data_IF_903261289368
#
_entry.id   IF_903261289368
#
_cell.length_a   1.000
_cell.length_b   1.000
_cell.length_c   1.000
_cell.angle_alpha   90.00
_cell.angle_beta   90.00
_cell.angle_gamma   90.00
#
_symmetry.space_group_name_H-M   'P 1'
#
loop_
_entity.id
_entity.type
_entity.pdbx_description
1 polymer ?
#
# COMPACT_ATOMS: atom_id res chain seq x y z
N UNK A 1 -16.99 -19.90 15.19
CA UNK A 1 -16.64 -19.27 14.63
C UNK A 1 -16.01 -18.10 15.39
N UNK A 2 -14.54 -17.46 15.02
CA UNK A 2 -14.14 -16.35 16.08
C UNK A 2 -13.94 -14.75 15.39
N UNK A 3 -14.73 -14.11 16.04
CA UNK A 3 -14.79 -12.54 15.52
C UNK A 3 -13.42 -11.75 16.37
N UNK A 4 -12.69 -11.12 15.46
CA UNK A 4 -11.66 -10.03 15.86
C UNK A 4 -12.19 -8.91 15.75
N UNK A 5 -12.07 -7.99 16.76
CA UNK A 5 -12.23 -6.55 16.74
C UNK A 5 -10.91 -5.49 16.01
N UNK A 6 -11.34 -4.48 15.58
CA UNK A 6 -10.32 -3.96 14.96
C UNK A 6 -9.43 -2.93 16.51
N UNK A 7 -10.44 -3.28 17.40
CA UNK A 7 -9.45 -2.84 18.63
C UNK A 7 -8.53 -3.72 18.68
N UNK A 8 -8.68 -5.12 18.90
CA UNK A 8 -8.12 -6.08 18.97
C UNK A 8 -6.57 -6.33 17.65
N UNK A 9 -7.54 -6.30 16.93
CA UNK A 9 -6.17 -5.80 15.36
C UNK A 9 -5.21 -5.13 15.93
N UNK A 10 -5.41 -3.64 16.17
CA UNK A 10 -4.48 -2.59 16.63
C UNK A 10 -3.40 -3.02 17.80
N UNK A 11 -4.28 -3.29 19.32
CA UNK A 11 -3.61 -3.17 20.89
C UNK A 11 -2.71 -4.43 20.46
N UNK A 12 -3.26 -5.86 19.87
CA UNK A 12 -2.65 -6.87 20.19
C UNK A 12 -1.95 -7.79 19.11
N UNK A 13 -2.59 -7.58 18.19
CA UNK A 13 -2.17 -8.32 16.66
C UNK A 13 -1.05 -7.67 16.29
N UNK A 14 -1.41 -6.19 16.10
CA UNK A 14 -0.19 -5.28 15.16
C UNK A 14 0.82 -5.38 15.51
N UNK A 15 1.55 -5.25 17.16
CA UNK A 15 2.79 -5.27 17.95
C UNK A 15 3.10 -6.70 17.60
N UNK A 16 2.29 -7.95 17.38
CA UNK A 16 3.11 -9.24 16.32
C UNK A 16 3.42 -9.16 15.20
N UNK A 17 3.19 -8.24 14.44
CA UNK A 17 3.92 -8.51 13.32
C UNK A 17 5.02 -8.28 12.77
N UNK A 18 5.75 -9.21 12.53
CA UNK A 18 7.05 -8.33 11.62
C UNK A 18 7.07 -8.00 10.41
N UNK A 19 8.21 -6.90 9.99
CA UNK A 19 8.24 -7.09 8.39
C UNK A 19 8.71 -8.23 7.35
N UNK A 20 9.64 -8.94 7.95
CA UNK A 20 9.25 -10.22 7.35
C UNK A 20 8.42 -10.76 6.96
N UNK A 21 7.66 -11.30 8.47
CA UNK A 21 6.15 -11.82 7.81
C UNK A 21 4.87 -11.28 7.17
N UNK A 22 5.20 -10.06 7.39
CA UNK A 22 4.41 -8.99 6.21
C UNK A 22 4.64 -9.23 4.72
N UNK A 23 5.82 -9.18 5.14
CA UNK A 23 6.39 -8.88 3.21
C UNK A 23 6.16 -10.28 2.40
N UNK A 24 6.35 -11.36 3.17
CA UNK A 24 6.40 -12.65 2.72
C UNK A 24 4.68 -12.82 2.63
N UNK A 25 3.62 -12.43 3.25
CA UNK A 25 2.30 -12.22 3.03
C UNK A 25 1.80 -11.65 1.82
N UNK A 26 2.22 -10.65 1.32
CA UNK A 26 2.45 -9.87 0.55
C UNK A 26 2.75 -9.95 -1.01
N UNK A 27 4.12 -11.16 -0.66
CA UNK A 27 4.60 -11.59 -1.70
C UNK A 27 3.64 -13.01 -2.53
N UNK A 28 3.38 -13.44 -1.45
CA UNK A 28 2.66 -14.51 -1.78
C UNK A 28 1.08 -14.12 -2.32
N UNK A 29 0.32 -13.32 -1.87
CA UNK A 29 -0.35 -12.08 -2.62
C UNK A 29 -0.34 -12.11 -4.20
N UNK A 30 0.53 -11.09 -3.98
CA UNK A 30 0.78 -10.77 -5.49
C UNK A 30 1.37 -11.96 -6.48
N UNK A 31 2.44 -12.96 -6.10
CA UNK A 31 2.92 -14.14 -6.81
C UNK A 31 1.69 -14.96 -7.26
N UNK A 32 0.86 -15.21 -6.35
CA UNK A 32 -0.36 -15.71 -6.60
C UNK A 32 -1.49 -15.46 -7.99
N UNK A 33 -1.62 -13.75 -8.52
CA UNK A 33 -1.56 -13.53 -9.88
C UNK A 33 -0.83 -14.02 -10.92
N UNK A 34 0.31 -14.14 -10.81
CA UNK A 34 1.00 -14.57 -11.84
C UNK A 34 0.67 -15.98 -12.35
N UNK A 35 1.13 -16.37 -13.92
CA UNK A 35 0.46 -17.55 -14.68
C UNK A 35 1.55 -18.42 -14.34
N UNK A 36 0.99 -19.78 -13.84
CA UNK A 36 1.90 -20.37 -13.66
C UNK A 36 2.06 -21.60 -14.58
N UNK A 37 3.61 -21.95 -15.05
CA UNK A 37 4.30 -22.75 -15.60
C UNK A 37 3.59 -23.73 -16.00
N UNK A 38 2.48 -24.44 -15.07
CA UNK A 38 1.90 -25.66 -15.36
C UNK A 38 0.49 -25.15 -15.33
N UNK A 39 0.19 -26.87 -16.41
CA UNK A 39 -1.45 -26.79 -16.96
C UNK A 39 -2.22 -25.93 -15.40
N UNK A 40 -3.06 -24.83 -15.55
CA UNK A 40 -4.12 -24.13 -14.74
C UNK A 40 -5.00 -26.03 -13.87
N UNK A 41 -4.82 -25.99 -12.93
CA UNK A 41 -6.04 -26.64 -12.12
C UNK A 41 -6.85 -25.59 -11.41
N UNK A 42 -7.82 -26.00 -11.18
CA UNK A 42 -8.85 -24.98 -10.36
C UNK A 42 -8.55 -25.00 -8.91
N UNK A 43 -7.95 -26.12 -8.54
CA UNK A 43 -7.34 -26.16 -7.39
C UNK A 43 -6.14 -25.50 -7.09
N UNK A 44 -5.31 -24.94 -7.72
CA UNK A 44 -3.97 -24.19 -8.19
C UNK A 44 -3.63 -22.35 -8.40
N UNK A 45 -4.93 -22.40 -9.12
CA UNK A 45 -4.90 -20.57 -9.69
C UNK A 45 -5.91 -19.89 -8.82
N UNK A 46 -5.42 -18.52 -8.61
CA UNK A 46 -5.57 -17.32 -7.81
C UNK A 46 -7.06 -17.26 -8.00
N UNK A 47 -7.93 -16.71 -7.62
CA UNK A 47 -9.11 -16.13 -7.87
C UNK A 47 -9.64 -14.60 -7.50
N UNK A 48 -9.61 -14.06 -7.97
CA UNK A 48 -9.60 -12.39 -7.83
C UNK A 48 -10.60 -11.67 -8.89
N UNK A 49 -12.24 -12.21 -8.78
CA UNK A 49 -12.77 -11.36 -9.46
C UNK A 49 -13.36 -10.19 -9.39
N UNK A 50 -13.95 -9.31 -10.08
CA UNK A 50 -14.00 -7.94 -9.70
C UNK A 50 -14.68 -7.70 -8.40
N UNK A 51 -14.71 -6.51 -8.17
CA UNK A 51 -15.66 -6.10 -7.17
C UNK A 51 -17.15 -5.66 -7.29
N UNK A 52 -18.12 -6.51 -6.28
CA UNK A 52 -18.93 -6.24 -6.90
C UNK A 52 -19.53 -4.70 -5.64
N UNK A 53 -20.63 -4.27 -6.47
CA UNK A 53 -21.11 -3.00 -5.55
C UNK A 53 -22.12 -2.85 -5.46
N UNK A 54 -22.82 -2.84 -4.43
CA UNK A 54 -24.27 -2.16 -3.68
C UNK A 54 -23.85 -0.51 -3.20
N UNK A 55 -25.06 -0.09 -3.54
CA UNK A 55 -25.39 1.85 -3.60
C UNK A 55 -26.71 1.29 -2.52
N UNK A 56 -26.50 2.17 -1.57
CA UNK A 56 -27.34 2.69 -0.36
C UNK A 56 -27.48 4.40 -0.34
N UNK A 57 -28.52 4.78 -0.08
CA UNK A 57 -28.50 6.37 0.21
C UNK A 57 -27.24 7.00 0.70
N UNK A 58 -26.37 6.50 1.24
CA UNK A 58 -25.32 6.96 2.33
C UNK A 58 -23.94 6.60 2.11
N UNK A 59 -23.50 4.93 1.05
CA UNK A 59 -23.02 4.08 1.15
C UNK A 59 -22.85 3.84 0.16
N UNK A 60 -21.83 3.96 -0.63
CA UNK A 60 -21.44 2.43 -2.11
C UNK A 60 -20.94 1.10 -0.72
N UNK A 61 -21.35 0.09 -1.11
CA UNK A 61 -20.96 -1.44 -0.30
C UNK A 61 -20.28 -1.56 -1.27
N UNK A 62 -19.09 -2.16 -1.28
CA UNK A 62 -18.20 -2.99 -2.02
C UNK A 62 -17.86 -4.46 -1.23
N UNK A 63 -18.09 -5.47 -2.07
CA UNK A 63 -17.93 -6.81 -1.86
C UNK A 63 -16.94 -7.44 -2.57
N UNK A 64 -15.89 -7.89 -1.96
CA UNK A 64 -14.29 -8.04 -2.97
C UNK A 64 -14.41 -9.53 -2.11
N UNK A 65 -14.71 -10.83 -3.11
CA UNK A 65 -14.41 -11.88 -2.81
C UNK A 65 -12.71 -12.42 -3.71
N UNK A 66 -12.23 -12.99 -2.85
CA UNK A 66 -10.54 -13.65 -3.20
C UNK A 66 -10.03 -15.03 -2.82
N UNK A 67 -9.39 -15.13 -3.42
CA UNK A 67 -9.10 -16.51 -3.19
C UNK A 67 -7.33 -16.62 -3.90
N UNK A 68 -6.19 -17.14 -3.54
CA UNK A 68 -4.92 -17.17 -3.35
C UNK A 68 -4.65 -18.71 -4.16
N UNK A 69 -3.41 -18.96 -4.02
CA UNK A 69 -2.75 -20.34 -4.60
C UNK A 69 -2.49 -21.42 -3.42
N UNK A 70 -2.93 -20.40 -1.83
CA UNK A 70 -2.70 -21.23 -0.53
C UNK A 70 -4.25 -21.54 0.09
N UNK A 71 -3.98 -22.28 0.69
CA UNK A 71 -5.66 -22.48 1.05
C UNK A 71 -6.68 -21.49 2.02
N UNK A 72 -7.88 -21.41 1.94
CA UNK A 72 -8.38 -20.67 2.14
C UNK A 72 -9.17 -19.27 1.25
N UNK A 73 -10.22 -18.91 1.76
CA UNK A 73 -10.65 -17.48 0.84
C UNK A 73 -11.59 -16.65 1.58
N UNK A 74 -11.08 -15.62 1.04
CA UNK A 74 -11.64 -14.09 2.06
C UNK A 74 -12.37 -13.70 1.70
N UNK A 75 -13.61 -12.90 1.79
CA UNK A 75 -14.71 -12.12 1.41
C UNK A 75 -14.50 -10.63 2.07
N UNK A 76 -13.80 -9.75 1.54
CA UNK A 76 -13.94 -8.37 2.29
C UNK A 76 -15.02 -7.34 2.00
N UNK A 77 -15.85 -6.92 2.98
CA UNK A 77 -17.00 -5.93 2.54
C UNK A 77 -16.57 -4.82 3.31
N UNK A 78 -16.66 -3.67 2.77
CA UNK A 78 -16.25 -2.29 3.15
C UNK A 78 -17.38 -1.54 2.55
N UNK A 79 -17.99 -0.39 3.69
CA UNK A 79 -18.70 0.82 3.14
C UNK A 79 -18.09 2.01 2.95
N UNK A 80 -18.10 2.60 1.81
CA UNK A 80 -17.37 3.72 1.35
C UNK A 80 -18.51 4.65 1.04
N UNK A 81 -18.33 5.50 2.17
CA UNK A 81 -19.25 6.72 2.37
C UNK A 81 -19.86 7.85 1.29
N UNK A 82 -20.69 8.48 0.95
CA UNK A 82 -21.08 8.66 -0.28
C UNK A 82 -21.13 10.52 0.00
N UNK A 83 -21.20 11.44 -0.58
CA UNK A 83 -20.95 12.70 0.35
C UNK A 83 -21.94 13.13 0.73
N UNK A 84 -23.25 12.40 0.51
CA UNK A 84 -24.43 12.74 1.36
C UNK A 84 -24.45 12.08 2.90
N UNK A 85 -23.37 11.34 3.58
CA UNK A 85 -22.87 10.82 4.56
C UNK A 85 -22.53 11.73 5.43
N UNK A 86 -24.11 11.93 6.84
CA UNK A 86 -23.42 12.25 7.83
C UNK A 86 -22.72 11.41 9.26
N UNK A 87 -22.26 10.42 8.55
CA UNK A 87 -21.46 9.19 9.67
C UNK A 87 -20.03 9.56 9.43
N UNK A 88 -19.00 9.64 11.00
CA UNK A 88 -18.17 10.20 11.21
C UNK A 88 -16.93 9.66 10.21
N UNK A 89 -15.85 10.26 9.54
CA UNK A 89 -14.68 9.66 9.10
C UNK A 89 -14.44 8.50 9.22
N UNK A 90 -14.27 7.45 8.10
CA UNK A 90 -13.89 6.25 8.21
C UNK A 90 -14.44 5.42 6.81
N UNK A 91 -13.96 4.17 7.05
CA UNK A 91 -14.82 3.20 6.01
C UNK A 91 -15.06 1.84 6.60
N UNK A 92 -16.00 1.78 7.21
CA UNK A 92 -16.15 0.65 8.43
C UNK A 92 -16.49 -0.97 6.95
N UNK A 93 -15.92 -1.55 7.87
CA UNK A 93 -15.33 -3.32 7.10
C UNK A 93 -15.30 -4.32 7.91
N UNK A 94 -15.33 -5.43 7.16
CA UNK A 94 -14.85 -6.64 7.64
C UNK A 94 -14.59 -7.69 6.23
N UNK A 95 -13.18 -8.17 6.98
CA UNK A 95 -13.33 -9.53 6.62
C UNK A 95 -13.71 -11.16 6.74
N UNK A 96 -14.43 -11.50 5.93
CA UNK A 96 -14.84 -12.93 6.91
C UNK A 96 -13.58 -14.06 5.72
N UNK A 97 -12.71 -14.83 6.80
CA UNK A 97 -12.56 -15.90 5.92
C UNK A 97 -13.37 -17.46 6.48
N UNK A 98 -13.01 -17.81 5.24
CA UNK A 98 -13.77 -19.54 4.56
C UNK A 98 -12.75 -20.45 4.84
N UNK A 99 -12.86 -21.37 5.63
CA UNK A 99 -11.99 -22.74 5.26
C UNK A 99 -12.55 -23.31 4.43
N UNK A 100 -11.23 -23.84 3.10
CA UNK A 100 -11.62 -24.14 2.24
C UNK A 100 -11.61 -25.92 2.31
N UNK A 101 -11.77 -26.56 2.91
CA UNK A 101 -11.95 -27.67 3.41
C UNK A 101 -13.33 -28.25 3.59
N UNK A 102 -13.98 -27.65 4.22
CA UNK A 102 -15.40 -27.89 5.50
C UNK A 102 -16.15 -26.26 4.47
N UNK A 103 -15.83 -25.35 3.57
CA UNK A 103 -16.78 -24.19 3.54
C UNK A 103 -17.22 -23.21 4.61
N UNK A 104 -16.88 -23.28 5.85
CA UNK A 104 -17.31 -22.62 6.91
C UNK A 104 -16.29 -21.65 6.90
N UNK A 105 -17.58 -20.52 7.64
CA UNK A 105 -16.80 -18.96 8.29
C UNK A 105 -16.49 -19.32 9.07
N UNK A 106 -14.55 -19.06 9.43
CA UNK A 106 -13.81 -19.87 10.02
C UNK A 106 -14.09 -18.44 11.17
N UNK A 107 -13.49 -17.09 10.65
CA UNK A 107 -13.09 -16.11 11.04
C UNK A 107 -14.16 -14.70 10.25
N UNK A 108 -13.91 -14.04 11.59
CA UNK A 108 -14.68 -12.39 11.13
C UNK A 108 -13.72 -11.23 11.52
N UNK A 109 -13.08 -10.75 10.95
CA UNK A 109 -11.93 -9.87 11.23
C UNK A 109 -12.31 -8.65 10.67
N UNK A 110 -11.77 -7.10 11.94
CA UNK A 110 -12.63 -6.07 11.35
C UNK A 110 -11.05 -5.58 10.55
N UNK A 111 -11.81 -5.01 9.19
CA UNK A 111 -10.91 -4.50 8.10
C UNK A 111 -10.47 -2.84 8.32
N UNK A 112 -10.35 -2.15 8.93
CA UNK A 112 -9.92 -0.73 9.44
C UNK A 112 -8.47 -1.05 8.91
N UNK A 113 -7.82 -1.62 9.68
CA UNK A 113 -6.41 -1.66 9.40
C UNK A 113 -5.76 -2.58 8.86
N UNK A 114 -6.95 -3.78 8.18
CA UNK A 114 -6.08 -4.16 7.06
C UNK A 114 -5.45 -4.19 6.00
N UNK A 115 -6.43 -2.90 5.84
CA UNK A 115 -6.46 -2.46 4.34
C UNK A 115 -5.49 -1.28 4.29
N UNK A 116 -5.21 -0.34 5.36
CA UNK A 116 -3.81 0.27 5.62
C UNK A 116 -2.45 -0.53 5.34
N UNK A 117 -2.26 -1.56 6.22
CA UNK A 117 -1.81 -2.34 6.37
C UNK A 117 -1.10 -3.46 5.47
N UNK A 118 -1.72 -3.75 4.40
CA UNK A 118 -1.44 -4.38 3.51
C UNK A 118 -1.18 -3.25 2.15
N UNK A 119 -1.79 -2.69 1.81
CA UNK A 119 -1.21 -1.18 0.99
C UNK A 119 0.03 -1.06 1.45
N UNK A 120 0.06 -0.57 2.81
CA UNK A 120 2.04 0.06 2.71
C UNK A 120 2.52 -1.11 3.03
N UNK A 121 2.27 -2.30 3.06
CA UNK A 121 3.10 -3.19 3.14
C UNK A 121 3.81 -3.87 1.66
N UNK A 122 3.02 -3.73 0.63
CA UNK A 122 3.15 -3.30 -0.90
C UNK A 122 4.12 -2.27 -1.35
N UNK A 123 3.77 -0.92 -0.61
CA UNK A 123 4.57 -0.10 -1.01
C UNK A 123 5.92 -0.29 -0.43
N UNK A 124 5.93 -0.72 0.38
CA UNK A 124 7.31 -0.88 1.43
C UNK A 124 8.21 -2.15 0.67
N UNK A 125 7.84 -3.15 0.03
CA UNK A 125 8.28 -3.91 -0.59
C UNK A 125 8.87 -3.40 -2.17
N UNK A 126 8.09 -2.15 -2.64
CA UNK A 126 8.32 -1.54 -3.53
C UNK A 126 9.44 -0.61 -3.21
N UNK A 127 9.71 -0.02 -2.47
CA UNK A 127 10.51 1.18 -1.63
C UNK A 127 11.93 0.14 -1.14
N UNK A 128 11.91 -0.92 -0.67
CA UNK A 128 12.89 -1.68 -0.80
C UNK A 128 13.40 -1.83 -1.96
N UNK A 129 12.79 -2.78 -2.99
CA UNK A 129 13.42 -2.75 -4.49
C UNK A 129 14.06 -1.77 -4.95
N UNK A 130 13.20 -0.42 -4.66
CA UNK A 130 14.02 0.56 -5.32
C UNK A 130 15.26 1.69 -4.41
N UNK A 131 15.56 1.57 -3.28
CA UNK A 131 15.82 2.11 -2.28
C UNK A 131 16.91 1.44 -1.32
N UNK A 132 16.59 0.07 -1.34
CA UNK A 132 17.22 -0.94 0.26
C UNK A 132 18.77 -0.86 -0.18
N UNK A 133 19.40 -0.32 -1.14
CA UNK A 133 20.66 -0.76 -1.68
C UNK A 133 21.46 0.65 -1.14
N UNK A 134 20.85 1.87 -0.88
CA UNK A 134 20.70 2.84 -0.20
C UNK A 134 20.05 3.62 1.17
N UNK A 135 19.37 2.13 1.49
CA UNK A 135 19.12 2.32 2.66
C UNK A 135 19.15 3.45 3.95
N UNK A 136 20.45 3.93 4.15
CA UNK A 136 21.19 4.85 5.16
C UNK A 136 21.37 5.82 4.44
N UNK A 137 20.93 6.38 3.36
CA UNK A 137 20.98 7.60 2.66
C UNK A 137 19.12 8.65 2.62
N UNK A 138 18.39 7.48 2.79
CA UNK A 138 16.86 7.26 3.02
C UNK A 138 16.47 8.39 4.30
N UNK A 139 16.69 9.63 4.26
CA UNK A 139 16.48 10.37 5.25
C UNK A 139 14.99 11.17 5.64
N UNK A 140 14.30 11.54 4.43
CA UNK A 140 13.02 11.85 4.52
C UNK A 140 11.89 11.60 3.46
N UNK A 141 10.86 11.80 4.05
CA UNK A 141 9.90 11.17 3.19
C UNK A 141 8.49 12.52 3.32
N UNK A 142 7.78 12.73 2.34
CA UNK A 142 6.47 13.51 2.24
C UNK A 142 5.41 13.03 1.44
N UNK A 143 4.62 12.87 2.59
CA UNK A 143 3.12 12.18 2.24
C UNK A 143 2.25 12.92 2.28
N UNK A 144 1.25 12.90 0.83
CA UNK A 144 0.12 14.06 0.38
C UNK A 144 -0.92 12.90 1.03
N UNK A 145 -1.95 13.67 2.11
CA UNK A 145 -3.00 13.20 3.05
C UNK A 145 -2.55 12.67 4.51
N UNK A 146 -3.39 12.59 5.00
CA UNK A 146 -3.63 12.36 6.61
C UNK A 146 -4.14 11.63 7.30
N UNK A 147 -4.55 10.45 6.21
CA UNK A 147 -5.73 9.16 6.55
C UNK A 147 -4.75 8.17 6.92
N UNK A 148 -5.39 7.23 7.35
CA UNK A 148 -4.75 5.48 7.84
C UNK A 148 -3.86 5.35 6.95
N UNK A 149 -4.20 5.53 5.92
CA UNK A 149 -2.89 5.37 4.55
C UNK A 149 -1.84 5.70 4.52
N UNK A 150 -1.70 7.10 4.47
CA UNK A 150 -0.38 8.34 5.21
C UNK A 150 0.48 7.46 6.33
N UNK A 151 -0.61 7.57 7.71
CA UNK A 151 -0.20 6.93 8.70
C UNK A 151 0.52 5.84 8.51
N UNK A 152 0.25 4.31 7.97
CA UNK A 152 0.30 3.26 7.98
C UNK A 152 1.63 3.20 6.96
N UNK A 153 1.81 3.99 5.77
CA UNK A 153 2.93 3.70 4.69
C UNK A 153 4.37 4.85 5.68
N UNK A 154 3.84 5.68 6.82
CA UNK A 154 4.82 6.28 7.21
C UNK A 154 5.65 5.35 8.39
N UNK A 155 4.29 4.77 8.72
CA UNK A 155 4.69 4.08 10.16
C UNK A 155 5.49 2.59 9.86
N UNK A 156 5.36 1.47 8.77
CA UNK A 156 5.95 0.28 8.02
C UNK A 156 7.60 1.23 7.41
N UNK A 157 7.77 2.28 7.04
CA UNK A 157 8.86 2.53 6.43
C UNK A 157 10.22 3.59 7.61
N UNK A 158 9.15 3.57 8.58
CA UNK A 158 10.01 4.01 9.84
C UNK A 158 10.59 2.72 10.53
N UNK A 159 10.16 1.73 10.34
CA UNK A 159 10.43 0.26 10.51
C UNK A 159 11.82 -0.04 10.09
N UNK A 160 11.86 0.34 9.09
CA UNK A 160 12.93 -0.69 7.76
C UNK A 160 13.60 0.68 7.77
N UNK A 161 13.83 2.19 6.76
CA UNK A 161 14.44 2.94 6.85
C UNK A 161 14.51 3.50 8.01
N UNK A 162 15.63 2.89 8.73
CA UNK A 162 16.22 3.47 10.43
C UNK A 162 16.99 4.99 10.17
N UNK A 163 17.20 5.09 9.11
CA UNK A 163 17.82 6.49 8.75
C UNK A 163 16.74 7.84 8.53
N UNK A 164 15.56 7.22 8.06
CA UNK A 164 14.46 8.42 8.07
C UNK A 164 14.44 9.02 8.82
N UNK A 165 14.15 10.56 9.22
CA UNK A 165 14.10 11.13 10.18
C UNK A 165 12.87 12.50 10.01
N UNK A 166 12.85 12.90 8.88
CA UNK A 166 12.02 13.94 8.78
C UNK A 166 10.67 13.65 7.41
N UNK A 167 9.71 13.78 8.24
CA UNK A 167 8.56 13.47 7.89
C UNK A 167 7.75 14.66 7.68
N UNK A 168 7.08 15.14 6.07
CA UNK A 168 6.82 16.25 6.08
C UNK A 168 5.06 15.76 5.13
N UNK A 169 4.35 15.97 6.01
CA UNK A 169 2.83 15.51 5.49
C UNK A 169 2.20 16.78 4.90
N UNK A 170 1.51 16.38 3.56
CA UNK A 170 1.56 17.33 2.39
C UNK A 170 -0.48 17.17 2.89
N UNK A 171 -1.42 18.19 3.51
CA UNK A 171 -2.69 18.60 3.73
C UNK A 171 -3.13 19.92 2.97
N UNK A 172 -4.99 19.53 2.39
CA UNK A 172 -5.62 20.73 2.03
C UNK A 172 -5.17 21.24 0.42
N UNK A 173 -4.50 19.81 0.08
CA UNK A 173 -4.30 19.81 -1.55
C UNK A 173 -5.80 20.39 -2.33
N UNK A 174 -6.94 20.02 -1.76
CA UNK A 174 -7.99 20.53 -2.38
C UNK A 174 -8.69 21.43 -1.97
N UNK A 175 -8.10 22.44 -0.40
CA UNK A 175 -8.98 23.46 -0.58
C UNK A 175 -7.83 24.11 0.87
N UNK A 176 -7.80 25.51 1.01
CA UNK A 176 -7.47 26.45 2.07
C UNK A 176 -7.45 25.82 2.98
N UNK A 177 -6.59 25.49 4.19
CA UNK A 177 -6.76 25.29 5.12
C UNK A 177 -5.88 26.78 5.90
N UNK A 178 -6.24 27.11 6.97
CA UNK A 178 -6.07 28.10 8.15
C UNK A 178 -4.48 27.43 8.71
N UNK A 179 -3.79 28.68 9.00
CA UNK A 179 -2.16 27.96 9.88
C UNK A 179 -2.75 26.76 11.30
N UNK A 180 -4.06 27.30 11.89
CA UNK A 180 -4.29 26.06 12.88
C UNK A 180 -5.20 24.86 12.40
N UNK A 181 -5.80 24.56 11.34
CA UNK A 181 -5.90 23.29 10.89
C UNK A 181 -5.15 22.86 10.95
N UNK A 182 -4.24 22.98 9.97
CA UNK A 182 -2.60 22.65 9.62
C UNK A 182 -1.86 21.96 11.25
N UNK A 183 -2.19 22.75 12.06
CA UNK A 183 -1.36 22.35 13.34
C UNK A 183 -2.31 21.35 13.92
N UNK A 184 -3.56 21.33 13.76
CA UNK A 184 -4.36 20.38 14.11
C UNK A 184 -4.11 18.93 13.79
N UNK A 185 -3.86 19.08 12.41
CA UNK A 185 -3.93 17.78 11.46
C UNK A 185 -2.70 17.44 11.42
N UNK A 186 -1.49 18.27 11.76
CA UNK A 186 -0.04 17.51 12.53
C UNK A 186 -0.26 17.12 13.48
N UNK A 187 -0.74 17.25 15.24
CA UNK A 187 -1.75 16.51 15.87
C UNK A 187 -1.95 15.82 15.87
N UNK A 188 -2.87 15.27 15.38
CA UNK A 188 -3.67 14.00 14.61
C UNK A 188 -2.86 13.00 13.85
N UNK A 189 -2.26 13.46 12.99
CA UNK A 189 -0.85 12.86 12.15
C UNK A 189 -0.35 12.23 13.34
N UNK A 190 0.93 13.02 14.27
CA UNK A 190 1.33 12.67 15.05
C UNK A 190 0.59 11.48 16.16
N UNK A 191 -0.54 11.91 16.92
CA UNK A 191 -1.08 10.88 18.02
C UNK A 191 -1.16 9.68 16.88
N UNK A 192 -1.53 9.56 16.13
CA UNK A 192 -2.20 8.04 15.19
C UNK A 192 -0.88 6.83 15.03
N UNK A 193 0.45 7.92 14.75
CA UNK A 193 1.34 7.45 14.11
C UNK A 193 2.15 6.92 15.65
N UNK A 194 2.14 7.75 16.92
CA UNK A 194 2.48 7.61 17.89
C UNK A 194 2.11 6.08 18.96
N UNK A 195 1.05 6.08 18.41
CA UNK A 195 0.06 4.88 18.63
C UNK A 195 0.61 3.75 18.07
N UNK A 196 1.39 3.74 17.21
CA UNK A 196 1.80 2.68 16.37
C UNK A 196 3.11 2.12 16.72
N UNK A 197 3.67 3.49 16.93
CA UNK A 197 5.67 3.63 17.00
C UNK A 197 5.89 3.82 18.17
N UNK A 198 6.72 2.30 19.01
CA UNK A 198 7.05 2.76 20.04
C UNK A 198 8.17 3.25 20.58
N UNK A 199 9.25 3.55 19.58
CA UNK A 199 10.62 4.42 19.47
C UNK A 199 10.82 4.74 18.21
N UNK A 200 11.17 6.20 17.97
CA UNK A 200 11.99 6.61 16.72
C UNK A 200 12.34 8.06 16.81
N UNK A 201 13.21 8.65 16.74
CA UNK A 201 13.65 9.93 16.62
C UNK A 201 13.08 10.75 15.30
N UNK A 202 11.82 10.99 14.79
CA UNK A 202 11.45 11.58 14.10
C UNK A 202 11.06 12.75 13.99
N UNK A 203 11.09 13.66 12.91
CA UNK A 203 10.38 15.04 13.20
C UNK A 203 9.16 15.29 12.06
N UNK A 204 8.32 15.16 12.35
CA UNK A 204 6.62 15.45 11.97
C UNK A 204 6.53 17.17 11.19
N UNK A 205 6.41 17.27 10.31
CA UNK A 205 5.92 18.80 10.35
C UNK A 205 4.93 18.54 9.04
N UNK A 206 3.78 19.31 9.34
CA UNK A 206 2.59 19.74 8.37
C UNK A 206 2.99 20.46 7.66
N UNK A 207 2.47 21.01 5.90
CA UNK A 207 2.27 22.16 5.35
C UNK A 207 1.18 21.90 4.60
N UNK A 208 0.84 23.20 4.18
CA UNK A 208 -0.50 23.37 2.91
C UNK A 208 0.19 22.72 2.02
N UNK A 209 -0.82 21.93 1.52
CA UNK A 209 -0.76 21.81 -0.10
C UNK A 209 -0.95 23.02 -1.07
N UNK A 210 -1.47 24.24 -0.67
CA UNK A 210 -1.54 25.05 -1.27
C UNK A 210 -0.66 26.01 -1.78
N UNK A 211 0.59 25.63 -0.13
CA UNK A 211 1.66 26.21 -0.63
C UNK A 211 2.64 25.43 -1.73
N UNK A 212 2.61 26.36 -3.00
CA UNK A 212 3.28 25.37 -3.76
C UNK A 212 4.97 25.28 -3.70
N UNK A 213 5.67 26.42 -2.73
CA UNK A 213 6.95 26.66 -2.92
C UNK A 213 7.36 25.42 -1.28
N UNK A 214 6.62 25.21 -0.70
CA UNK A 214 6.88 24.25 0.46
C UNK A 214 7.02 23.14 0.15
N UNK A 215 5.74 22.78 -0.70
CA UNK A 215 5.34 21.49 -1.13
C UNK A 215 6.62 21.23 -2.13
N UNK A 216 7.14 21.98 -3.13
CA UNK A 216 8.28 22.08 -3.94
C UNK A 216 9.57 21.24 -2.96
N UNK A 217 9.99 22.64 -2.33
CA UNK A 217 11.29 22.53 -1.32
C UNK A 217 11.25 20.92 -0.13
N UNK A 218 9.95 20.82 0.24
CA UNK A 218 10.29 19.16 0.36
C UNK A 218 10.07 18.28 -0.12
N UNK A 219 9.69 18.37 -1.88
CA UNK A 219 9.60 17.23 -2.82
C UNK A 219 10.79 17.00 -3.31
N UNK A 220 11.81 17.99 -3.34
CA UNK A 220 13.23 18.08 -3.53
C UNK A 220 14.34 17.38 -2.58
N UNK A 221 14.08 17.39 -1.56
CA UNK A 221 14.71 16.84 -0.41
C UNK A 221 14.50 14.98 0.10
N UNK A 222 12.78 14.92 -0.06
CA UNK A 222 12.27 13.65 -0.13
C UNK A 222 13.60 12.28 -0.58
N UNK A 223 13.23 11.71 -0.23
CA UNK A 223 13.52 10.51 -0.78
C UNK A 223 13.07 9.16 -0.93
N UNK A 224 11.69 9.37 -0.36
CA UNK A 224 10.20 8.83 -0.33
C UNK A 224 9.52 9.90 -0.58
N UNK A 225 8.12 9.25 -1.58
CA UNK A 225 7.10 10.58 -1.55
C UNK A 225 6.26 9.43 -1.46
N UNK A 226 4.83 9.57 -0.92
CA UNK A 226 3.51 8.75 -0.81
C UNK A 226 2.68 9.24 -1.31
N UNK A 227 1.80 9.21 -2.11
CA UNK A 227 0.37 9.71 -2.19
C UNK A 227 -0.72 8.95 -2.19
N UNK A 228 -1.82 9.68 -1.24
CA UNK A 228 -2.90 8.53 -0.67
C UNK A 228 -4.14 9.41 -0.17
N UNK A 229 -4.16 10.05 -1.11
CA UNK A 229 -5.53 11.13 -1.41
C UNK A 229 -6.19 10.65 -2.58
N UNK A 230 -7.64 10.59 -2.57
CA UNK A 230 -8.53 10.35 -3.68
C UNK A 230 -8.57 11.32 -4.50
N UNK A 231 -7.22 11.62 -5.16
CA UNK A 231 -7.36 12.76 -6.04
C UNK A 231 -7.68 12.82 -7.29
N UNK A 232 -8.43 13.94 -8.10
CA UNK A 232 -8.36 13.47 -9.40
C UNK A 232 -8.08 14.18 -10.20
N UNK A 233 -6.76 14.77 -9.63
CA UNK A 233 -5.92 16.03 -10.26
C UNK A 233 -4.63 15.67 -9.72
N UNK A 234 -3.25 15.69 -10.67
CA UNK A 234 -1.74 15.69 -9.90
C UNK A 234 -1.54 16.31 -8.39
N UNK A 235 -0.94 15.53 -7.96
CA UNK A 235 -0.78 16.04 -6.69
C UNK A 235 0.61 17.14 -6.29
N UNK A 236 1.70 16.91 -7.20
CA UNK A 236 2.55 17.59 -7.78
C UNK A 236 3.36 17.59 -9.11
N UNK A 237 4.25 18.35 -9.55
CA UNK A 237 4.09 18.55 -10.93
C UNK A 237 5.47 17.73 -11.06
N UNK A 238 5.78 17.17 -11.81
CA UNK A 238 7.19 16.40 -12.69
C UNK A 238 8.48 17.32 -12.30
N UNK A 239 8.29 18.77 -12.73
CA UNK A 239 9.10 19.05 -12.35
C UNK A 239 10.04 19.88 -10.83
N UNK A 240 8.98 19.63 -10.39
CA UNK A 240 9.38 19.95 -8.65
C UNK A 240 10.37 18.60 -8.06
N UNK A 241 10.44 17.45 -9.06
CA UNK A 241 11.23 16.17 -8.16
C UNK A 241 12.48 16.41 -8.34
N UNK A 242 13.96 15.87 -8.11
CA UNK A 242 14.57 16.35 -8.35
C UNK A 242 14.94 15.39 -9.35
N UNK A 243 16.24 16.02 -10.12
CA UNK A 243 17.14 15.27 -11.30
C UNK A 243 18.22 14.36 -10.65
N UNK A 244 18.50 14.54 -9.94
CA UNK A 244 20.26 13.93 -9.75
C UNK A 244 20.22 13.23 -8.71
N UNK A 245 18.77 12.54 -7.53
CA UNK A 245 18.87 11.96 -6.64
C UNK A 245 17.95 10.82 -6.49
N UNK A 246 18.32 9.46 -5.96
CA UNK A 246 17.45 8.76 -5.87
C UNK A 246 16.26 8.92 -5.40
N UNK A 247 14.75 8.73 -6.07
CA UNK A 247 13.64 9.26 -5.43
C UNK A 247 12.56 7.89 -6.06
N UNK A 248 11.85 7.18 -4.89
CA UNK A 248 10.73 6.27 -4.76
C UNK A 248 9.54 7.31 -4.88
N UNK A 249 8.81 7.05 -5.69
CA UNK A 249 6.89 7.63 -4.92
C UNK A 249 6.17 6.22 -5.00
N UNK A 250 5.11 6.18 -4.02
CA UNK A 250 4.04 5.30 -3.80
C UNK A 250 3.13 5.81 -4.18
N UNK A 251 2.45 5.74 -5.35
CA UNK A 251 0.76 5.97 -5.54
C UNK A 251 -0.42 4.91 -4.95
N UNK A 252 -0.88 5.23 -4.26
CA UNK A 252 -2.38 4.55 -3.59
C UNK A 252 -3.29 5.18 -3.28
N UNK A 253 -3.70 6.33 -3.48
CA UNK A 253 -5.09 6.95 -3.14
C UNK A 253 -5.59 6.78 -4.50
N UNK A 254 -5.15 7.08 -5.69
CA UNK A 254 -6.05 7.00 -6.46
C UNK A 254 -6.44 5.58 -7.01
N UNK A 255 -7.30 4.86 -7.20
CA UNK A 255 -8.03 3.65 -7.51
C UNK A 255 -9.60 3.36 -8.60
N UNK A 256 -10.04 4.61 -9.16
CA UNK A 256 -10.59 4.76 -10.71
C UNK A 256 -10.00 5.26 -11.32
N UNK A 257 -10.41 4.95 -13.07
CA UNK A 257 -10.44 5.55 -14.01
C UNK A 257 -10.26 7.26 -14.24
N UNK A 258 -11.36 7.82 -13.32
CA UNK A 258 -11.25 8.84 -12.93
C UNK A 258 -9.92 10.05 -11.65
N UNK A 259 -9.83 9.08 -11.16
CA UNK A 259 -8.87 9.41 -10.15
C UNK A 259 -7.34 9.57 -10.58
N UNK A 260 -6.67 10.61 -10.10
CA UNK A 260 -5.25 10.90 -10.56
C UNK A 260 -4.34 11.30 -9.63
N UNK A 261 -3.19 10.99 -9.09
CA UNK A 261 -2.51 11.89 -7.93
C UNK A 261 -1.34 12.19 -8.94
N UNK A 262 -0.73 11.66 -10.17
CA UNK A 262 0.79 11.84 -10.49
C UNK A 262 0.42 12.61 -11.79
N UNK A 263 1.08 13.61 -12.24
CA UNK A 263 1.20 13.88 -13.77
C UNK A 263 1.33 12.71 -14.44
N UNK A 264 0.70 13.12 -15.57
CA UNK A 264 1.39 12.26 -16.80
C UNK A 264 2.51 12.12 -17.31
N UNK A 265 3.42 13.40 -17.47
CA UNK A 265 5.02 13.60 -18.02
C UNK A 265 5.57 12.85 -17.12
N UNK A 266 5.43 12.54 -15.36
CA UNK A 266 6.18 11.59 -14.53
C UNK A 266 5.80 10.20 -15.23
N UNK A 267 4.73 9.88 -15.64
CA UNK A 267 4.40 8.28 -15.62
C UNK A 267 4.91 8.19 -17.29
N UNK A 268 5.14 9.09 -18.40
CA UNK A 268 5.51 8.82 -19.48
C UNK A 268 7.07 8.33 -19.27
N UNK A 269 7.85 10.00 -17.96
CA UNK A 269 9.52 9.69 -18.22
C UNK A 269 9.70 7.84 -17.38
N UNK A 270 9.12 7.62 -16.40
CA UNK A 270 9.03 6.35 -15.70
C UNK A 270 8.68 4.78 -16.39
N UNK A 271 8.00 5.74 -17.34
CA UNK A 271 7.67 3.88 -18.26
C UNK A 271 8.49 4.03 -19.34
N UNK A 272 9.43 4.79 -19.82
CA UNK A 272 10.92 4.68 -20.87
C UNK A 272 12.01 4.25 -20.16
N UNK A 273 12.17 3.82 -18.76
CA UNK A 273 13.07 3.23 -17.97
C UNK A 273 12.48 2.03 -17.53
N UNK A 274 13.59 1.06 -18.30
CA UNK A 274 12.92 -0.44 -17.14
C UNK A 274 13.08 -0.61 -15.49
N UNK A 275 11.79 -0.87 -15.57
CA UNK A 275 11.09 -1.04 -14.07
C UNK A 275 11.35 0.21 -13.17
N UNK A 276 11.20 1.47 -13.81
CA UNK A 276 11.58 2.55 -12.76
C UNK A 276 9.74 2.90 -12.23
N UNK A 277 8.73 2.33 -13.48
CA UNK A 277 7.07 2.28 -13.38
C UNK A 277 6.76 0.35 -13.03
N UNK A 278 6.48 0.49 -11.67
CA UNK A 278 6.01 -0.84 -11.42
C UNK A 278 4.52 -0.58 -10.18
N UNK A 279 3.85 -1.76 -10.72
CA UNK A 279 2.28 -2.43 -10.43
C UNK A 279 2.13 -3.05 -9.42
N UNK A 280 1.50 -3.38 -8.60
CA UNK A 280 0.76 -4.06 -7.85
C UNK A 280 -0.02 -5.84 -8.73
N UNK A 281 -0.81 -5.44 -10.11
CA UNK A 281 -1.36 -6.07 -11.00
C UNK A 281 -1.49 -4.99 -12.13
N UNK A 282 -1.00 -5.44 -13.46
CA UNK A 282 -0.87 -4.69 -14.43
C UNK A 282 -2.21 -4.70 -15.21
N UNK A 283 -3.30 -6.25 -15.01
CA UNK A 283 -4.09 -6.55 -15.07
C UNK A 283 -5.19 -5.09 -14.58
N UNK A 284 -5.25 -5.18 -13.10
CA UNK A 284 -6.22 -4.54 -12.16
C UNK A 284 -5.52 -2.69 -12.85
N UNK A 285 -4.56 -2.71 -12.82
CA UNK A 285 -3.89 -0.79 -12.88
C UNK A 285 -4.36 -0.71 -14.47
N UNK A 286 -4.74 -1.19 -15.55
CA UNK A 286 -5.11 -1.07 -16.74
C UNK A 286 -6.38 -1.23 -17.02
N UNK A 287 -7.19 -1.43 -15.98
CA UNK A 287 -8.99 -1.37 -15.84
C UNK A 287 -8.94 0.05 -15.18
N UNK A 288 -8.41 0.28 -13.42
CA UNK A 288 -8.31 1.02 -12.28
C UNK A 288 -7.84 2.55 -12.34
N UNK A 289 -6.11 2.44 -12.74
CA UNK A 289 -5.36 3.42 -12.50
C UNK A 289 -5.66 4.58 -13.12
N UNK A 290 -6.11 5.50 -12.88
CA UNK A 290 -6.47 6.74 -13.77
C UNK A 290 -5.22 7.26 -14.22
N UNK A 291 -4.01 7.73 -13.11
CA UNK A 291 -2.78 8.10 -13.37
C UNK A 291 -2.35 7.30 -14.90
N UNK A 292 -2.53 6.38 -14.78
CA UNK A 292 -1.62 5.34 -15.84
C UNK A 292 -2.62 5.28 -17.19
N UNK A 293 -3.73 5.14 -17.05
CA UNK A 293 -4.47 5.43 -18.20
C UNK A 293 -5.00 6.67 -18.81
N UNK A 294 -5.22 7.64 -18.57
CA UNK A 294 -4.83 9.14 -18.76
C UNK A 294 -3.03 9.29 -19.17
N UNK A 295 -2.33 8.33 -19.24
CA UNK A 295 -1.08 8.90 -19.25
C UNK A 295 -0.27 7.95 -20.44
N UNK A 296 -0.95 6.74 -20.42
CA UNK A 296 -0.24 5.65 -21.27
C UNK A 296 -1.18 4.83 -22.37
N UNK A 297 -0.83 4.34 -23.33
CA UNK A 297 -2.13 3.94 -23.89
C UNK A 297 -2.04 2.64 -23.54
N UNK A 298 -3.46 1.76 -23.22
CA UNK A 298 -3.44 0.96 -22.92
C UNK A 298 -2.82 -0.38 -23.02
N UNK A 299 -1.94 -0.14 -24.56
CA UNK A 299 -0.65 -1.42 -24.61
C UNK A 299 0.61 -1.23 -23.75
N UNK A 300 1.07 0.31 -23.72
CA UNK A 300 1.73 0.39 -23.23
C UNK A 300 1.98 0.51 -21.80
N UNK A 301 0.40 0.11 -20.98
CA UNK A 301 0.71 -0.05 -19.58
C UNK A 301 1.17 -1.73 -19.21
N UNK A 302 0.65 -2.56 -20.20
CA UNK A 302 1.22 -4.12 -20.42
C UNK A 302 2.70 -3.86 -21.04
N UNK A 303 3.06 -3.41 -21.51
CA UNK A 303 4.50 -3.37 -22.24
C UNK A 303 5.66 -3.15 -20.82
N UNK A 304 4.87 -1.74 -21.03
CA UNK A 304 6.25 -0.45 -20.15
C UNK A 304 6.04 -0.46 -18.56
N UNK A 305 5.18 -1.08 -17.62
CA UNK A 305 4.74 -1.13 -16.44
C UNK A 305 5.60 -2.83 -15.83
N UNK A 306 6.12 -2.88 -14.92
CA UNK A 306 6.56 -4.11 -14.34
C UNK A 306 5.69 -4.71 -12.83
N UNK A 307 5.05 -5.83 -12.81
CA UNK A 307 4.53 -6.18 -11.34
C UNK A 307 5.47 -6.03 -10.71
N UNK A 308 5.35 -5.75 -9.36
CA UNK A 308 5.99 -5.67 -8.40
C UNK A 308 6.02 -7.48 -7.88
N UNK A 309 5.33 -8.11 -7.94
CA UNK A 309 5.61 -9.76 -8.16
C UNK A 309 6.74 -10.47 -8.61
N UNK A 310 7.25 -9.90 -9.96
CA UNK A 310 8.07 -10.04 -10.67
C UNK A 310 9.45 -9.74 -10.03
N UNK A 311 9.45 -8.49 -8.97
CA UNK A 311 11.05 -8.10 -8.28
C UNK A 311 10.58 -8.49 -7.28
N UNK A 312 9.92 -9.62 -6.62
CA UNK A 312 10.13 -10.00 -5.05
C UNK A 312 10.22 -11.44 -5.41
N UNK A 313 11.77 -11.95 -4.12
CA UNK A 313 12.07 -13.38 -4.34
C UNK A 313 10.55 -14.64 -4.20
N UNK A 314 10.87 -15.59 -4.74
CA UNK A 314 9.62 -16.50 -4.73
C UNK A 314 9.44 -17.10 -2.60
N UNK A 315 8.37 -16.43 -2.19
CA UNK A 315 7.99 -16.98 -0.54
C UNK A 315 8.13 -18.68 -0.34
N UNK A 316 8.71 -18.93 0.57
CA UNK A 316 8.80 -19.94 0.88
C UNK A 316 7.80 -20.58 2.73
N UNK A 317 7.08 -21.79 2.29
CA UNK A 317 6.22 -21.78 3.24
C UNK A 317 6.57 -22.25 4.59
N UNK A 318 8.14 -22.36 4.24
CA UNK A 318 9.14 -22.78 5.75
C UNK A 318 9.40 -21.48 6.62
N UNK A 319 8.86 -22.50 8.53
CA UNK A 319 8.99 -20.54 9.42
C UNK A 319 10.04 -20.40 9.10
N UNK A 320 11.35 -21.10 8.65
CA UNK A 320 12.64 -19.79 8.26
C UNK A 320 12.33 -19.33 6.86
N UNK A 321 11.57 -19.90 6.10
CA UNK A 321 11.23 -19.32 4.79
C UNK A 321 10.54 -18.08 5.24
N UNK A 322 9.32 -17.68 6.14
CA UNK A 322 9.00 -16.43 6.60
C UNK A 322 9.89 -15.51 7.76
N UNK A 323 10.26 -16.08 8.37
CA UNK A 323 11.19 -15.23 9.03
C UNK A 323 12.39 -15.07 8.45
N UNK A 324 13.03 -15.28 7.08
CA UNK A 324 14.27 -14.28 6.38
C UNK A 324 13.79 -14.01 5.57
N UNK A 325 12.35 -13.79 5.14
CA UNK A 325 11.96 -13.30 3.78
C UNK A 325 12.39 -12.17 3.55
N UNK A 326 12.54 -11.05 4.47
CA UNK A 326 12.93 -9.86 4.53
C UNK A 326 14.28 -9.57 4.01
N UNK A 327 15.49 -10.22 4.52
CA UNK A 327 17.00 -10.64 4.10
C UNK A 327 17.18 -10.96 2.77
N UNK A 328 15.77 -11.51 2.16
CA UNK A 328 15.64 -11.99 0.73
C UNK A 328 15.25 -11.04 -0.41
N UNK A 329 14.47 -10.11 0.12
CA UNK A 329 13.91 -8.84 -0.68
C UNK A 329 14.68 -8.06 -0.60
N UNK A 330 16.07 -7.86 0.93
CA UNK A 330 16.94 -6.53 0.47
C UNK A 330 18.15 -7.51 -0.43
N UNK A 331 18.50 -8.52 -0.38
CA UNK A 331 19.43 -9.03 -1.86
C UNK A 331 18.73 -9.06 -3.07
N UNK A 332 17.70 -9.33 -3.28
CA UNK A 332 17.10 -9.12 -4.47
C UNK A 332 16.84 -7.17 -4.39
N UNK A 333 17.00 -6.22 -3.59
CA UNK A 333 17.51 -4.67 -4.00
C UNK A 333 18.64 -4.39 -4.23
N UNK A 334 19.53 -5.52 -3.65
CA UNK A 334 20.93 -4.81 -4.03
C UNK A 334 21.22 -5.37 -5.37
N UNK A 335 20.92 -6.81 -5.76
CA UNK A 335 20.47 -7.04 -7.41
C UNK A 335 20.16 -6.54 -8.29
N UNK A 336 19.15 -6.11 -7.82
CA UNK A 336 18.23 -5.10 -9.16
C UNK A 336 19.05 -3.25 -8.51
N UNK A 337 19.14 -2.92 -7.47
CA UNK A 337 19.96 -1.50 -7.25
C UNK A 337 21.27 -1.54 -8.22
N UNK A 338 22.53 -2.67 -8.35
CA UNK A 338 23.60 -2.37 -9.08
C UNK A 338 23.77 -2.41 -10.60
N UNK A 339 22.20 -2.53 -10.78
CA UNK A 339 22.47 -1.72 -12.53
C UNK A 339 22.11 -0.10 -12.73
N UNK A 340 21.39 0.54 -11.64
CA UNK A 340 21.01 1.60 -11.43
C UNK A 340 21.80 2.34 -11.00
N UNK A 341 23.22 2.33 -10.23
CA UNK A 341 24.47 3.19 -9.65
C UNK A 341 24.51 3.87 -10.90
N UNK A 342 24.60 3.39 -12.47
CA UNK A 342 25.22 4.38 -13.51
C UNK A 342 24.30 5.14 -13.92
N UNK A 343 22.90 4.77 -13.76
CA UNK A 343 22.30 5.91 -14.41
C UNK A 343 21.78 7.24 -13.83
N UNK A 344 22.73 7.93 -12.46
CA UNK A 344 22.32 8.94 -12.33
C UNK A 344 20.96 8.90 -11.15
N UNK A 345 20.51 9.47 -10.39
CA UNK A 345 19.64 9.71 -9.49
C UNK A 345 18.29 9.73 -9.89
N UNK A 346 17.75 8.61 -10.49
CA UNK A 346 16.55 7.76 -10.67
C UNK A 346 14.96 8.51 -10.02
N UNK A 347 13.94 8.86 -10.60
CA UNK A 347 12.60 8.63 -10.30
C UNK A 347 12.09 7.45 -10.46
N UNK A 348 11.41 6.51 -9.31
CA UNK A 348 10.87 5.34 -9.73
C UNK A 348 9.55 5.67 -8.92
N UNK A 349 8.47 4.99 -9.79
CA UNK A 349 7.01 4.95 -9.09
C UNK A 349 6.39 3.15 -9.14
N UNK A 350 5.58 3.19 -8.00
CA UNK A 350 4.76 2.44 -7.65
C UNK A 350 3.00 2.81 -7.93
N UNK A 351 2.36 2.19 -8.65
CA UNK A 351 1.35 2.62 -8.53
C UNK A 351 0.59 1.26 -8.00
N UNK A 352 -0.27 1.62 -7.15
CA UNK A 352 -1.39 0.19 -6.91
C UNK A 352 -3.03 1.21 -6.34
N UNK A 353 -3.63 -0.10 -7.17
CA UNK A 353 -4.91 0.26 -6.77
C UNK A 353 -5.54 -0.71 -5.79
N UNK A 354 -4.72 -1.60 -5.29
CA UNK A 354 -5.07 -2.99 -4.28
C UNK A 354 -5.96 -4.21 -5.31
N UNK A 355 -5.62 -5.29 -4.81
CA UNK A 355 -6.30 -6.00 -5.48
C UNK A 355 -6.79 -7.41 -4.18
N UNK A 356 -7.40 -7.32 -4.61
CA UNK A 356 -8.35 -8.91 -3.24
C UNK A 356 -7.12 -9.66 -2.68
N UNK A 357 -6.63 -10.67 -3.58
CA UNK A 357 -5.32 -11.43 -3.25
C UNK A 357 -4.80 -11.06 -2.01
N UNK A 358 -4.63 -9.38 -2.28
CA UNK A 358 -3.79 -9.03 -0.98
C UNK A 358 -4.81 -9.01 0.48
N UNK A 359 -6.11 -8.57 0.84
CA UNK A 359 -6.62 -8.66 1.64
C UNK A 359 -7.08 -10.45 1.90
N UNK A 360 -6.79 -11.62 1.28
CA UNK A 360 -6.92 -12.87 1.41
C UNK A 360 -5.49 -12.76 2.55
N UNK A 361 -4.17 -12.72 1.94
CA UNK A 361 -3.31 -13.21 2.33
C UNK A 361 -2.80 -12.22 4.07
N UNK A 362 -3.44 -10.82 3.82
CA UNK A 362 -2.89 -10.20 5.28
C UNK A 362 -4.37 -10.37 6.33
N UNK A 363 -5.54 -11.13 5.95
CA UNK A 363 -5.96 -11.86 6.64
C UNK A 363 -5.98 -12.83 7.35
N UNK A 364 -5.10 -13.78 6.87
CA UNK A 364 -4.31 -14.85 7.02
C UNK A 364 -3.61 -14.92 8.07
N UNK A 365 -2.69 -13.67 7.72
CA UNK A 365 -1.39 -12.89 8.78
C UNK A 365 -2.00 -12.93 10.35
N UNK A 366 -3.11 -11.76 10.30
CA UNK A 366 -3.84 -11.63 11.41
C UNK A 366 -4.11 -12.44 11.84
N UNK A 367 -4.97 -13.43 11.58
CA UNK A 367 -5.40 -14.64 12.05
C UNK A 367 -4.66 -15.55 12.74
N UNK A 368 -3.74 -16.41 11.66
CA UNK A 368 -2.12 -16.76 11.90
C UNK A 368 -1.71 -16.41 13.32
N UNK A 369 -1.80 -15.18 13.78
CA UNK A 369 -1.06 -13.76 14.95
C UNK A 369 -2.10 -14.16 15.93
N UNK A 370 -2.99 -14.38 15.89
CA UNK A 370 -4.18 -13.90 16.73
C UNK A 370 -3.89 -14.71 18.09
N UNK A 371 -3.46 -16.34 17.59
CA UNK A 371 -3.66 -17.14 18.81
C UNK A 371 -5.11 -17.22 20.05
N UNK A 372 -5.13 -16.98 20.68
CA UNK A 372 -6.46 -16.91 21.52
C UNK A 372 -7.49 -15.74 21.54
N UNK A 373 -6.96 -14.80 20.75
CA UNK A 373 -7.06 -13.37 20.60
C UNK A 373 -8.83 -13.31 19.65
N UNK A 374 -9.97 -12.84 20.45
CA UNK A 374 -11.24 -13.10 19.48
C UNK A 374 -12.23 -13.44 20.20
N UNK A 375 -13.34 -13.20 19.86
CA UNK A 375 -14.51 -13.81 20.99
C UNK A 375 -15.47 -15.20 19.98
N UNK A 376 -15.01 -15.93 20.42
CA UNK A 376 -15.44 -17.42 20.01
C UNK A 376 -17.54 -17.31 19.93
N UNK A 377 -17.60 -17.37 18.82
CA UNK A 377 -19.04 -17.43 18.65
C UNK A 377 -19.42 -18.57 17.85
N UNK A 378 -20.84 -19.43 19.02
CA UNK A 378 -21.20 -20.63 17.67
C UNK A 378 -22.42 -20.25 17.03
N UNK A 379 -22.05 -20.72 16.05
CA UNK A 379 -23.16 -20.34 14.61
C UNK A 379 -24.03 -21.91 14.27
#
# INVERSE_FOLDING_TARGET
MRIISDAQVRTTILPRITLSSLLHSQAVALQSLQPTSSTPSPHTTAQCPPRLSLHTPNHTQLFMPARTNTPDSVVKIVSVPTSTSNVASGIPGVNLLFDDSTGKPSHVVGSTYLTALRTAAGSLASSIIALGGVRERVKSVVVFGDGAQAVFHVWLHLRYFTSLQSVVVVVGSHKSLSTQEVDEKRRNFSARLDDLCSTGQYTINCISGQDRNAVKTALKEASLVFTCTPSNTPLLDHSDLPINKPQHICAVGSYTPSMCELPASLIRSTSLITGALTVDSIESCAKEAGCLLQALPPTDVHTRCIELAKLLPTPQSSDGGVKGYLQLVERQAVEYGSGREEEGGMVTVFKSVGVGVQDVEITKLVVSLADDVGTHVAF
#
